data_IF_922248008728
#
_entry.id   IF_922248008728
#
_cell.length_a   1.000
_cell.length_b   1.000
_cell.length_c   1.000
_cell.angle_alpha   90.00
_cell.angle_beta   90.00
_cell.angle_gamma   90.00
#
_symmetry.space_group_name_H-M   'P 1'
#
loop_
_entity.id
_entity.type
_entity.pdbx_description
1 polymer ?
#
# COMPACT_ATOMS: atom_id res chain seq x y z
N UNK A 1 1.56 10.53 -9.71
CA UNK A 1 1.79 9.62 -8.15
C UNK A 1 1.10 10.00 -7.47
N UNK A 2 0.39 9.45 -6.21
CA UNK A 2 0.15 9.39 -5.13
C UNK A 2 0.72 9.28 -3.56
N UNK A 3 0.23 10.16 -2.88
CA UNK A 3 1.14 10.11 -1.89
C UNK A 3 0.32 9.12 -0.54
N UNK A 4 1.06 8.02 -0.31
CA UNK A 4 0.70 7.08 0.76
C UNK A 4 1.20 7.52 2.05
N UNK A 5 0.40 7.66 3.39
CA UNK A 5 1.13 8.06 4.47
C UNK A 5 1.15 6.72 5.73
N UNK A 6 2.68 6.48 6.05
CA UNK A 6 3.11 5.35 6.87
C UNK A 6 1.71 4.93 8.17
N UNK A 7 1.11 6.36 8.15
CA UNK A 7 0.08 5.55 9.11
C UNK A 7 -1.35 4.54 8.81
N UNK A 8 -1.56 4.90 7.03
CA UNK A 8 -2.63 4.43 6.47
C UNK A 8 -2.14 3.02 6.57
N UNK A 9 -0.61 2.91 6.05
CA UNK A 9 0.24 1.51 5.83
C UNK A 9 -0.22 0.61 7.28
N UNK A 10 0.13 1.22 8.41
CA UNK A 10 0.12 0.34 9.45
C UNK A 10 -0.83 0.26 10.43
N UNK A 11 -2.45 1.40 9.95
CA UNK A 11 -3.86 0.98 9.73
C UNK A 11 -4.13 -0.36 8.98
N UNK A 12 -3.78 -0.13 7.94
CA UNK A 12 -4.15 -1.55 7.35
C UNK A 12 -3.41 -2.71 7.13
N UNK A 13 -2.47 -2.80 8.53
CA UNK A 13 -1.75 -4.34 9.28
C UNK A 13 -0.15 -3.84 8.04
N UNK A 14 -0.17 -3.60 7.45
CA UNK A 14 1.15 -3.32 6.72
C UNK A 14 2.33 -2.20 7.23
N UNK A 15 3.46 -3.00 7.46
CA UNK A 15 4.74 -2.38 7.99
C UNK A 15 5.32 -1.02 7.33
N UNK A 16 5.14 -1.71 6.32
CA UNK A 16 6.29 -1.25 5.00
C UNK A 16 6.17 -1.85 3.68
N UNK A 17 6.07 -0.67 2.39
CA UNK A 17 6.14 -1.02 1.41
C UNK A 17 7.61 -1.16 0.51
N UNK A 18 7.63 -2.60 -0.08
CA UNK A 18 9.32 -2.67 -0.78
C UNK A 18 8.96 -1.97 -2.20
N UNK A 19 10.18 -1.59 -2.88
CA UNK A 19 10.26 -1.00 -4.23
C UNK A 19 10.01 -2.06 -5.29
N UNK A 20 9.04 -1.80 -5.68
CA UNK A 20 8.63 -2.75 -6.54
C UNK A 20 7.17 -3.70 -6.40
N UNK A 21 7.03 -3.72 -5.17
CA UNK A 21 5.64 -4.44 -4.37
C UNK A 21 4.39 -4.22 -5.08
N UNK A 22 3.21 -5.02 -5.44
CA UNK A 22 2.37 -4.40 -6.34
C UNK A 22 1.17 -4.25 -4.66
N UNK A 23 0.13 -3.39 -5.02
CA UNK A 23 -0.39 -3.36 -3.59
C UNK A 23 -1.86 -2.48 -4.32
N UNK A 24 -3.23 -2.78 -3.91
CA UNK A 24 -4.42 -2.36 -4.38
C UNK A 24 -4.59 -0.91 -3.32
N UNK A 25 -5.00 -0.16 -3.66
CA UNK A 25 -5.23 1.33 -3.20
C UNK A 25 -6.40 1.97 -3.49
N UNK A 26 -7.34 2.11 -2.42
CA UNK A 26 -8.36 3.04 -2.86
C UNK A 26 -8.00 4.32 -2.54
N UNK A 27 -8.28 5.61 -3.52
CA UNK A 27 -7.65 6.57 -3.24
C UNK A 27 -8.69 7.98 -3.21
N UNK A 28 -8.27 9.19 -2.82
CA UNK A 28 -9.57 10.68 -2.95
C UNK A 28 -8.11 11.55 -2.81
N UNK A 29 -9.20 12.96 -2.88
CA UNK A 29 -8.21 13.97 -2.76
C UNK A 29 -7.68 14.25 -1.12
N UNK A 30 -6.80 14.56 -1.16
CA UNK A 30 -6.24 14.96 0.53
C UNK A 30 -5.16 16.42 0.05
N UNK A 31 -4.74 16.88 1.43
CA UNK A 31 -3.69 17.72 1.13
C UNK A 31 -2.55 17.94 0.52
N UNK A 32 -2.19 16.92 -0.29
CA UNK A 32 -0.71 16.90 -0.82
C UNK A 32 -1.55 16.41 -2.61
N UNK A 33 -2.64 16.35 -3.30
CA UNK A 33 -3.56 15.94 -3.99
C UNK A 33 -3.68 14.88 -3.48
N UNK A 34 -3.75 13.82 -4.47
CA UNK A 34 -4.37 11.98 -4.39
C UNK A 34 -3.67 11.34 -3.04
N UNK A 35 -4.30 11.09 -2.22
CA UNK A 35 -3.85 10.60 -1.26
C UNK A 35 -4.24 9.05 -1.32
N UNK A 36 -3.93 7.74 -0.79
CA UNK A 36 -4.56 6.45 -0.89
C UNK A 36 -5.05 6.46 0.91
N UNK A 37 -6.20 5.80 0.91
CA UNK A 37 -7.26 5.98 2.19
C UNK A 37 -6.88 4.52 2.34
N UNK A 38 -6.93 3.48 1.66
CA UNK A 38 -6.62 2.12 1.70
C UNK A 38 -5.69 1.50 0.93
N UNK A 39 -5.23 0.56 1.65
CA UNK A 39 -3.99 0.05 1.32
C UNK A 39 -4.14 -1.88 1.21
N UNK A 40 -4.03 -2.13 0.58
CA UNK A 40 -4.56 -4.21 0.68
C UNK A 40 -3.28 -4.59 0.06
N UNK A 41 -2.66 -5.68 0.22
CA UNK A 41 -1.12 -6.26 -0.38
C UNK A 41 -2.05 -7.46 -1.16
N UNK A 42 -1.18 -6.95 -2.24
CA UNK A 42 -1.24 -8.15 -3.91
C UNK A 42 -1.58 -9.53 -3.13
N UNK A 43 -2.79 -10.58 -3.51
CA UNK A 43 -3.07 -11.70 -3.08
C UNK A 43 -2.12 -12.44 -3.70
N UNK A 44 -1.80 -12.56 -5.04
CA UNK A 44 -1.09 -13.22 -5.71
C UNK A 44 0.87 -12.87 -5.35
N UNK A 45 0.86 -12.44 -4.34
CA UNK A 45 2.21 -11.86 -4.00
C UNK A 45 3.02 -12.01 -2.68
N UNK A 46 1.98 -13.03 -2.12
CA UNK A 46 2.87 -13.73 -0.49
C UNK A 46 2.22 -15.20 -0.59
N UNK A 47 2.74 -16.46 -1.25
CA UNK A 47 3.81 -17.48 -0.57
C UNK A 47 5.38 -16.92 -1.10
N UNK A 48 5.97 -17.29 0.12
CA UNK A 48 7.26 -17.61 -0.52
C UNK A 48 7.64 -17.93 -1.48
N UNK A 49 8.57 -17.55 -2.23
CA UNK A 49 9.15 -18.69 -3.03
C UNK A 49 10.39 -19.44 -2.37
N UNK A 50 9.52 -20.26 -1.79
CA UNK A 50 10.92 -21.08 -1.37
C UNK A 50 11.97 -21.75 -2.61
N UNK A 51 13.15 -21.46 -2.72
CA UNK A 51 14.22 -22.42 -3.80
C UNK A 51 14.43 -22.94 -2.67
#
# INVERSE_FOLDING_TARGET
>A
DIFVHMETLRRYGLTELRPGQVVYVRYGDGEKGLMAAEVRPDASGSGPTSH
#
